data_IF_999428032104
#
_entry.id   IF_999428032104
#
_cell.length_a   1.000
_cell.length_b   1.000
_cell.length_c   1.000
_cell.angle_alpha   90.00
_cell.angle_beta   90.00
_cell.angle_gamma   90.00
#
_symmetry.space_group_name_H-M   'P 1'
#
loop_
_entity.id
_entity.type
_entity.pdbx_description
1 polymer ?
#
# COMPACT_ATOMS: atom_id res chain seq x y z
N UNK A 1 15.30 -1.37 10.35
CA UNK A 1 14.08 -0.43 9.67
C UNK A 1 13.96 0.81 10.82
N UNK A 2 13.78 1.62 10.14
CA UNK A 2 13.46 3.03 10.98
C UNK A 2 12.06 3.24 10.28
N UNK A 3 10.91 3.05 11.25
CA UNK A 3 9.95 3.85 10.95
C UNK A 3 9.92 4.95 11.53
N UNK A 4 9.43 5.95 10.41
CA UNK A 4 10.07 7.35 10.50
C UNK A 4 8.56 7.68 11.38
N UNK A 5 7.81 6.86 11.93
CA UNK A 5 6.68 7.48 13.01
C UNK A 5 6.21 6.25 13.91
N UNK A 6 6.12 6.70 14.82
CA UNK A 6 5.45 5.56 15.85
C UNK A 6 4.21 5.05 15.03
N UNK A 7 4.43 3.54 15.58
CA UNK A 7 3.23 2.56 14.95
C UNK A 7 1.82 2.61 15.85
N UNK A 8 0.89 3.32 15.07
CA UNK A 8 -0.12 3.34 16.16
C UNK A 8 -0.56 1.93 16.93
N UNK A 9 -1.12 2.08 18.24
CA UNK A 9 -1.44 0.69 18.46
C UNK A 9 -2.93 0.22 18.23
N UNK A 10 -3.26 -0.84 17.27
CA UNK A 10 -4.46 -1.14 17.13
C UNK A 10 -4.80 -2.27 17.63
N UNK A 11 -6.26 -1.69 18.41
CA UNK A 11 -6.79 -2.87 19.15
C UNK A 11 -7.25 -3.77 18.56
N UNK A 12 -6.82 -5.07 18.64
CA UNK A 12 -7.16 -6.26 18.46
C UNK A 12 -8.68 -6.61 18.19
N UNK A 13 -9.60 -5.78 18.61
CA UNK A 13 -11.11 -5.95 18.34
C UNK A 13 -11.44 -4.83 17.50
N UNK A 14 -10.88 -3.62 16.92
CA UNK A 14 -11.04 -2.63 15.90
C UNK A 14 -11.15 -3.30 14.76
N UNK A 15 -12.57 -3.03 14.24
CA UNK A 15 -12.93 -2.97 12.62
C UNK A 15 -11.96 -2.50 11.72
N UNK A 16 -11.22 -2.84 10.60
CA UNK A 16 -10.53 -1.89 9.91
C UNK A 16 -10.56 -2.36 8.65
N UNK A 17 -10.32 -1.67 7.36
CA UNK A 17 -10.61 -1.31 6.10
C UNK A 17 -9.05 -1.21 5.74
N UNK A 18 -7.68 -1.79 5.66
CA UNK A 18 -6.60 -1.60 5.27
C UNK A 18 -6.53 -1.66 4.03
N UNK A 19 -5.52 -0.27 3.49
CA UNK A 19 -4.99 -0.07 2.41
C UNK A 19 -3.80 -0.20 2.22
N UNK A 20 -3.03 -1.32 1.59
CA UNK A 20 -1.67 -1.06 1.56
C UNK A 20 -1.24 -0.84 0.02
N UNK A 21 -0.47 0.64 -0.26
CA UNK A 21 -0.38 1.55 -1.42
C UNK A 21 1.14 1.65 -1.36
N UNK A 22 1.80 2.13 -2.38
CA UNK A 22 2.87 2.56 -2.94
C UNK A 22 3.21 2.88 -4.36
N UNK A 23 4.27 3.89 -4.52
CA UNK A 23 4.64 3.92 -5.92
C UNK A 23 5.10 2.94 -6.14
N UNK A 24 4.89 2.24 -7.62
CA UNK A 24 5.51 0.95 -8.45
C UNK A 24 7.28 0.92 -7.84
N UNK A 25 7.13 0.08 -8.08
CA UNK A 25 9.08 -0.21 -7.33
C UNK A 25 8.78 0.08 -6.14
N UNK A 26 8.45 0.64 -5.35
CA UNK A 26 8.99 0.42 -3.53
C UNK A 26 8.49 -0.74 -3.05
N UNK A 27 8.73 -1.72 -3.58
CA UNK A 27 8.28 -3.37 -2.80
C UNK A 27 7.09 -3.90 -2.82
N UNK A 28 5.98 -2.73 -3.63
CA UNK A 28 4.71 -3.35 -3.38
C UNK A 28 4.20 -4.95 -3.77
N UNK A 29 4.88 -5.28 -5.11
CA UNK A 29 4.27 -6.20 -5.58
C UNK A 29 4.94 -7.33 -4.60
N UNK A 30 6.32 -7.10 -3.90
CA UNK A 30 6.89 -8.09 -3.30
C UNK A 30 6.20 -8.62 -2.14
N UNK A 31 5.64 -7.39 -1.39
CA UNK A 31 4.53 -7.16 -0.04
C UNK A 31 3.21 -7.66 -0.37
N UNK A 32 2.40 -7.30 -1.43
CA UNK A 32 1.34 -8.03 -1.92
C UNK A 32 1.46 -9.63 -1.96
N UNK A 33 3.03 -10.46 -2.32
CA UNK A 33 3.11 -11.52 -2.93
C UNK A 33 3.00 -12.21 -1.33
N UNK A 34 3.62 -11.60 -0.86
CA UNK A 34 4.03 -12.04 0.83
C UNK A 34 2.76 -12.19 1.27
N UNK A 35 1.93 -11.44 1.09
CA UNK A 35 0.40 -11.14 2.00
C UNK A 35 -0.72 -12.55 1.18
N UNK A 36 -0.28 -12.48 0.14
CA UNK A 36 -0.89 -13.71 -0.21
C UNK A 36 -0.65 -15.07 -0.09
N UNK A 37 1.14 -15.16 -0.01
CA UNK A 37 1.38 -16.89 0.58
C UNK A 37 1.00 -16.79 2.18
N UNK A 38 0.68 -15.65 2.79
CA UNK A 38 0.64 -16.07 4.23
C UNK A 38 -0.74 -15.58 4.89
N UNK A 39 -1.53 -15.75 3.57
CA UNK A 39 -3.65 -15.79 3.59
C UNK A 39 -3.77 -16.71 4.89
N UNK A 40 -3.77 -18.16 5.07
CA UNK A 40 -3.92 -18.40 5.63
C UNK A 40 -3.71 -18.40 7.52
N UNK A 41 -2.25 -17.58 7.82
CA UNK A 41 -2.54 -16.96 8.71
C UNK A 41 -3.05 -15.62 8.99
N UNK A 42 -3.03 -14.79 7.89
CA UNK A 42 -3.99 -14.08 7.89
C UNK A 42 -4.91 -13.74 8.56
N UNK A 43 -5.73 -15.10 7.65
CA UNK A 43 -7.37 -15.71 8.60
C UNK A 43 -7.00 -15.26 9.67
N UNK A 44 -6.06 -16.72 10.27
CA UNK A 44 -6.14 -16.92 12.01
C UNK A 44 -6.02 -15.82 12.57
N UNK A 45 -5.64 -14.76 12.30
CA UNK A 45 -5.40 -13.10 12.83
C UNK A 45 -6.61 -12.51 12.72
N UNK A 46 -7.86 -13.31 11.95
CA UNK A 46 -9.54 -12.67 11.61
C UNK A 46 -8.69 -11.40 10.55
N UNK A 47 -8.21 -11.48 9.70
CA UNK A 47 -7.60 -10.20 8.73
C UNK A 47 -8.22 -11.23 7.15
N UNK A 48 -9.20 -10.78 6.59
CA UNK A 48 -9.63 -11.29 5.08
C UNK A 48 -8.66 -10.44 4.07
N UNK A 49 -8.42 -10.68 3.16
CA UNK A 49 -7.41 -10.39 2.48
C UNK A 49 -8.10 -9.94 0.61
N UNK A 50 -8.10 -9.54 0.69
CA UNK A 50 -9.08 -9.36 -1.05
C UNK A 50 -8.32 -10.56 -2.05
N UNK A 51 -9.24 -10.66 -2.93
CA UNK A 51 -8.54 -11.98 -4.08
C UNK A 51 -6.99 -11.90 -4.71
N UNK A 52 -7.27 -12.51 -5.09
CA UNK A 52 -5.83 -13.05 -6.20
C UNK A 52 -5.76 -11.86 -7.57
N UNK A 53 -7.23 -11.63 -7.67
CA UNK A 53 -7.43 -10.89 -8.81
C UNK A 53 -7.39 -9.38 -8.82
N UNK A 54 -7.28 -8.91 -7.56
CA UNK A 54 -6.99 -7.73 -6.86
C UNK A 54 -8.17 -6.97 -7.19
N UNK A 55 -9.33 -7.70 -6.98
CA UNK A 55 -10.69 -7.17 -7.64
C UNK A 55 -11.16 -5.65 -6.58
N UNK A 56 -11.17 -5.48 -5.31
CA UNK A 56 -11.62 -4.56 -4.34
C UNK A 56 -10.69 -3.64 -4.75
N UNK A 57 -9.28 -3.93 -5.15
CA UNK A 57 -8.15 -2.54 -5.47
C UNK A 57 -8.24 -1.98 -7.13
N UNK A 58 -8.71 -3.08 -8.07
CA UNK A 58 -9.25 -2.19 -9.04
C UNK A 58 -10.53 -1.50 -8.84
N UNK A 59 -11.03 -2.42 -8.34
CA UNK A 59 -12.69 -1.32 -8.76
C UNK A 59 -12.59 0.01 -7.72
N UNK A 60 -11.89 0.02 -6.72
CA UNK A 60 -11.34 1.23 -6.19
C UNK A 60 -10.42 2.36 -7.04
N UNK A 61 -9.80 1.54 -7.64
CA UNK A 61 -8.91 2.37 -9.31
C UNK A 61 -9.76 2.94 -9.94
N UNK A 62 -10.84 2.14 -10.41
CA UNK A 62 -11.89 2.76 -11.17
C UNK A 62 -13.08 3.22 -10.53
N UNK A 63 -12.97 3.97 -9.33
CA UNK A 63 -13.74 4.57 -8.81
C UNK A 63 -15.54 3.80 -8.88
N UNK A 64 -15.41 2.21 -8.87
CA UNK A 64 -16.12 1.55 -8.37
C UNK A 64 -16.55 1.05 -7.26
N UNK A 65 -17.38 1.40 -6.41
CA UNK A 65 -17.09 1.16 -4.84
C UNK A 65 -18.18 0.00 -4.35
N UNK A 66 -19.31 0.14 -5.02
CA UNK A 66 -20.10 -1.01 -5.26
C UNK A 66 -19.49 -2.91 -4.65
N UNK A 67 -18.69 -3.55 -5.12
CA UNK A 67 -17.98 -4.32 -4.67
C UNK A 67 -17.41 -4.08 -3.45
N UNK A 68 -16.80 -2.92 -2.65
CA UNK A 68 -16.26 -2.47 -1.73
C UNK A 68 -17.58 -2.70 -0.69
N UNK A 69 -18.06 -1.98 -0.83
CA UNK A 69 -19.62 -2.09 0.45
C UNK A 69 -19.84 -3.38 0.41
N UNK A 70 -20.48 -4.26 -0.90
CA UNK A 70 -20.72 -5.73 -0.58
C UNK A 70 -19.79 -6.22 0.29
N UNK A 71 -18.29 -6.18 0.31
CA UNK A 71 -17.37 -6.85 0.75
C UNK A 71 -17.17 -6.30 2.20
N UNK A 72 -17.63 -5.29 2.86
CA UNK A 72 -17.82 -4.19 4.09
C UNK A 72 -18.91 -4.70 4.78
N UNK A 73 -20.22 -5.19 4.25
CA UNK A 73 -21.20 -5.66 4.89
C UNK A 73 -21.94 -6.77 4.98
N UNK A 74 -20.85 -7.54 4.00
CA UNK A 74 -20.72 -9.01 4.09
C UNK A 74 -19.91 -9.67 4.34
N UNK A 75 -18.99 -8.85 5.40
CA UNK A 75 -17.72 -9.34 6.33
C UNK A 75 -18.02 -10.53 6.92
N UNK A 76 -17.80 -11.69 7.13
CA UNK A 76 -18.02 -12.95 7.73
C UNK A 76 -17.60 -12.49 9.57
N UNK A 77 -18.58 -12.87 10.26
CA UNK A 77 -17.95 -12.48 11.82
C UNK A 77 -16.62 -12.97 12.64
N UNK A 78 -15.90 -13.96 11.59
CA UNK A 78 -14.67 -14.64 12.35
C UNK A 78 -13.38 -13.38 11.74
N UNK A 79 -14.40 -12.53 11.22
CA UNK A 79 -12.85 -11.60 10.62
C UNK A 79 -13.76 -10.22 11.02
N UNK A 80 -12.58 -9.31 11.31
CA UNK A 80 -12.51 -7.93 11.95
C UNK A 80 -11.94 -6.74 10.57
N UNK A 81 -10.96 -7.68 9.73
CA UNK A 81 -10.28 -6.41 9.13
C UNK A 81 -10.14 -7.13 7.37
N UNK A 82 -10.35 -5.87 6.91
CA UNK A 82 -10.11 -6.36 4.94
C UNK A 82 -8.93 -5.61 4.59
N UNK A 83 -8.12 -6.27 4.46
CA UNK A 83 -6.84 -5.56 3.44
C UNK A 83 -7.22 -5.82 1.90
N UNK A 84 -6.50 -4.64 1.43
CA UNK A 84 -6.16 -4.73 0.33
C UNK A 84 -5.05 -4.35 -0.26
N UNK A 85 -4.55 -5.08 -1.32
CA UNK A 85 -2.89 -4.53 -1.65
C UNK A 85 -2.60 -4.55 -2.70
N UNK A 86 -2.02 -3.34 -3.02
CA UNK A 86 -1.94 -3.38 -4.75
C UNK A 86 -1.64 -1.95 -5.16
N UNK A 87 -0.57 -1.75 -5.99
CA UNK A 87 0.25 -1.00 -6.47
C UNK A 87 -0.24 -0.03 -7.61
N UNK A 88 -1.21 -0.42 -8.05
CA UNK A 88 -2.51 0.69 -8.50
C UNK A 88 -3.17 1.21 -8.04
N UNK A 89 -3.13 1.15 -6.63
CA UNK A 89 -3.66 2.68 -5.89
C UNK A 89 -3.18 3.63 -5.18
N UNK A 90 -1.90 3.87 -6.13
CA UNK A 90 -0.50 4.57 -5.37
C UNK A 90 -1.01 5.77 -5.70
N UNK A 91 -1.22 6.45 -7.08
CA UNK A 91 -1.72 7.67 -6.95
C UNK A 91 -3.28 8.08 -7.11
N UNK A 92 -4.06 6.80 -7.03
CA UNK A 92 -5.74 6.74 -6.81
C UNK A 92 -6.23 6.90 -5.24
N UNK A 93 -5.86 6.28 -4.28
CA UNK A 93 -5.91 6.70 -3.05
C UNK A 93 -5.47 7.96 -2.64
N UNK A 94 -4.37 8.79 -3.39
CA UNK A 94 -3.87 10.61 -2.54
C UNK A 94 -5.11 11.23 -3.36
N UNK A 95 -6.12 10.91 -3.88
CA UNK A 95 -6.84 11.95 -3.89
C UNK A 95 -7.64 11.91 -3.16
N UNK A 96 -7.97 13.54 -2.61
CA UNK A 96 -8.82 13.56 -1.25
C UNK A 96 -10.24 13.38 -1.95
N UNK A 97 -10.76 13.81 -3.09
CA UNK A 97 -11.85 12.94 -3.22
C UNK A 97 -12.08 11.09 -3.06
N UNK A 98 -11.15 10.66 -3.11
CA UNK A 98 -11.00 8.93 -2.97
C UNK A 98 -11.11 8.91 -1.80
N UNK A 99 -9.88 9.44 -0.84
CA UNK A 99 -9.82 9.31 0.45
C UNK A 99 -10.96 9.51 1.14
N UNK A 100 -11.93 10.39 0.70
CA UNK A 100 -13.03 11.12 2.07
C UNK A 100 -14.23 9.75 1.22
N UNK A 101 -14.42 9.24 -0.18
CA UNK A 101 -15.05 8.02 -0.15
C UNK A 101 -14.76 6.93 0.46
N UNK A 102 -13.46 6.76 0.83
CA UNK A 102 -13.22 5.62 1.33
C UNK A 102 -13.35 5.39 2.51
N UNK A 103 -12.91 6.77 3.49
CA UNK A 103 -12.99 6.79 4.94
C UNK A 103 -14.62 7.08 5.08
N UNK A 104 -15.57 7.59 4.67
CA UNK A 104 -16.97 7.71 4.82
C UNK A 104 -17.39 6.26 4.11
N UNK A 105 -17.54 5.63 3.45
CA UNK A 105 -17.81 4.29 3.35
C UNK A 105 -17.40 3.07 4.18
N UNK A 106 -15.85 3.28 4.86
CA UNK A 106 -15.56 2.58 5.61
C UNK A 106 -15.99 2.68 6.87
N UNK A 107 -16.46 3.73 7.59
CA UNK A 107 -16.96 4.39 8.81
C UNK A 107 -18.44 3.68 9.05
N UNK A 108 -19.13 4.30 7.28
CA UNK A 108 -21.09 3.85 7.50
C UNK A 108 -20.94 2.06 7.99
N UNK A 109 -19.93 1.35 7.89
CA UNK A 109 -19.84 -0.01 8.25
C UNK A 109 -19.36 -0.34 9.40
N UNK A 110 -18.69 0.31 9.84
CA UNK A 110 -18.29 0.73 11.25
C UNK A 110 -16.71 -0.10 11.62
N UNK A 111 -16.39 0.66 10.12
CA UNK A 111 -14.35 0.65 10.34
C UNK A 111 -14.32 1.28 10.31
N UNK A 112 -12.49 1.46 10.48
CA UNK A 112 -11.19 2.78 10.44
C UNK A 112 -10.63 2.49 9.24
N UNK A 113 -10.97 3.57 8.39
CA UNK A 113 -9.72 3.60 7.36
C UNK A 113 -8.42 3.36 7.91
N UNK A 114 -7.09 2.79 7.20
CA UNK A 114 -6.13 2.29 7.75
C UNK A 114 -5.40 2.15 6.34
N UNK A 115 -4.07 3.34 6.22
CA UNK A 115 -3.09 3.27 4.74
C UNK A 115 -1.55 2.54 5.19
N UNK A 116 -1.28 1.99 5.01
CA UNK A 116 -0.27 1.79 4.91
C UNK A 116 0.71 1.65 3.67
N UNK A 117 1.65 3.07 3.65
CA UNK A 117 2.03 3.98 2.00
C UNK A 117 3.79 3.53 2.23
N UNK A 118 3.86 2.70 1.38
CA UNK A 118 5.65 2.81 0.87
C UNK A 118 6.35 3.68 0.33
N UNK A 119 7.66 4.30 0.87
CA UNK A 119 7.91 4.73 0.00
C UNK A 119 9.60 3.95 -0.32
N UNK A 120 10.42 4.77 -1.19
CA UNK A 120 11.72 4.38 -1.58
C UNK A 120 12.52 5.43 -1.55
N UNK A 121 14.20 5.21 -1.13
CA UNK A 121 14.75 6.24 -1.46
C UNK A 121 14.81 6.58 -2.94
N UNK A 122 15.09 7.69 -3.66
CA UNK A 122 14.42 8.23 -4.49
C UNK A 122 15.45 7.82 -5.93
N UNK A 123 16.60 7.82 -5.23
CA UNK A 123 17.64 7.68 -6.20
C UNK A 123 17.77 5.86 -6.28
N UNK A 124 17.74 5.33 -5.51
CA UNK A 124 17.03 4.01 -6.07
C UNK A 124 16.22 3.10 -6.72
N UNK A 125 15.19 4.48 -6.50
CA UNK A 125 13.87 4.18 -6.67
C UNK A 125 13.86 4.46 -8.71
N UNK A 126 14.39 5.72 -8.54
CA UNK A 126 14.88 6.21 -9.92
C UNK A 126 15.50 5.25 -10.84
N UNK A 127 16.63 4.46 -10.50
CA UNK A 127 16.92 4.10 -11.32
C UNK A 127 16.56 2.50 -11.46
N UNK A 128 16.12 2.33 -10.37
CA UNK A 128 15.02 1.10 -10.32
C UNK A 128 13.77 0.86 -11.72
N UNK A 129 12.93 2.20 -11.64
CA UNK A 129 12.69 2.12 -12.53
C UNK A 129 13.17 2.60 -14.53
N UNK A 130 14.34 3.42 -14.25
CA UNK A 130 15.02 3.93 -15.75
C UNK A 130 15.43 2.16 -15.89
N UNK A 131 15.90 1.32 -15.55
CA UNK A 131 15.54 -0.27 -15.76
C UNK A 131 14.68 -0.79 -16.40
N UNK A 132 14.01 -0.78 -15.55
CA UNK A 132 12.68 -1.27 -15.95
C UNK A 132 12.14 -0.70 -17.33
N UNK A 133 12.10 0.31 -17.19
CA UNK A 133 11.91 1.06 -18.79
C UNK A 133 12.59 0.72 -19.79
N UNK A 134 13.88 0.39 -19.91
CA UNK A 134 14.77 -0.32 -20.44
C UNK A 134 14.52 -1.51 -21.09
N UNK A 135 14.01 -2.70 -19.95
CA UNK A 135 13.96 -3.93 -20.21
C UNK A 135 12.44 -3.91 -20.62
N UNK A 136 11.62 -3.60 -20.37
CA UNK A 136 10.08 -3.71 -20.57
C UNK A 136 10.06 -3.21 -22.19
N UNK A 137 9.90 -1.82 -22.02
CA UNK A 137 9.82 -0.78 -23.21
C UNK A 137 11.04 -0.49 -24.22
N UNK A 138 12.27 -1.33 -23.99
CA UNK A 138 13.19 -1.17 -24.88
C UNK A 138 14.11 0.54 -25.07
N UNK A 139 13.59 0.85 -23.80
CA UNK A 139 14.24 2.39 -24.06
C UNK A 139 15.47 2.76 -24.22
N UNK A 140 16.10 3.63 -25.43
CA UNK A 140 17.06 3.76 -25.76
C UNK A 140 17.57 4.85 -24.88
N UNK A 141 16.85 5.81 -24.31
CA UNK A 141 17.46 6.83 -23.70
C UNK A 141 18.05 6.72 -22.48
N UNK A 142 19.51 7.35 -22.77
CA UNK A 142 20.63 7.62 -21.64
C UNK A 142 19.42 8.02 -20.15
N UNK A 143 20.62 7.38 -18.85
CA UNK A 143 19.47 7.67 -17.49
C UNK A 143 19.81 9.36 -17.21
N UNK A 144 21.24 9.52 -17.57
CA UNK A 144 21.28 11.34 -17.44
C UNK A 144 19.86 12.33 -17.95
N UNK A 145 19.69 11.87 -19.28
CA UNK A 145 18.66 12.80 -20.24
C UNK A 145 17.05 12.16 -18.92
N UNK A 146 17.20 10.93 -18.68
CA UNK A 146 15.92 10.41 -17.80
C UNK A 146 15.70 11.27 -16.71
N UNK A 147 16.87 10.97 -15.89
CA UNK A 147 16.84 11.83 -14.64
C UNK A 147 16.62 13.24 -14.88
N UNK A 148 17.38 14.03 -15.94
CA UNK A 148 16.19 15.63 -16.15
C UNK A 148 15.21 15.67 -16.58
N UNK A 149 14.82 14.68 -17.20
CA UNK A 149 13.33 15.05 -17.39
C UNK A 149 12.42 14.70 -15.91
N UNK A 150 12.60 13.62 -15.13
CA UNK A 150 11.71 13.69 -14.00
C UNK A 150 11.77 14.82 -13.25
N UNK A 151 13.26 14.93 -12.96
CA UNK A 151 13.60 16.51 -11.90
C UNK A 151 12.90 17.73 -12.34
N UNK A 152 12.25 17.96 -13.72
CA UNK A 152 11.51 18.64 -14.31
C UNK A 152 9.98 18.62 -14.01
N UNK A 153 9.48 17.46 -13.47
CA UNK A 153 7.78 17.05 -13.87
C UNK A 153 7.95 16.13 -12.44
N UNK A 154 8.61 16.58 -11.00
CA UNK A 154 8.64 15.71 -9.77
C UNK A 154 7.04 14.50 -9.51
N UNK A 155 6.01 15.67 -9.62
CA UNK A 155 4.63 15.57 -9.72
C UNK A 155 3.97 14.36 -10.33
N UNK A 156 4.42 14.23 -11.52
CA UNK A 156 3.78 13.43 -12.59
C UNK A 156 4.59 12.22 -12.28
N UNK A 157 5.76 11.77 -11.69
CA UNK A 157 6.79 10.30 -11.67
C UNK A 157 6.69 10.04 -10.31
N UNK A 158 5.83 9.90 -9.54
CA UNK A 158 5.53 9.12 -7.94
C UNK A 158 6.90 9.55 -7.39
N UNK A 159 7.61 10.40 -7.20
CA UNK A 159 8.67 11.51 -6.31
C UNK A 159 8.64 12.53 -5.37
N UNK A 160 7.75 12.73 -5.73
CA UNK A 160 6.97 14.36 -4.83
C UNK A 160 6.48 13.31 -3.50
N UNK A 161 6.96 12.76 -2.44
CA UNK A 161 6.81 12.18 -1.12
C UNK A 161 6.45 13.31 -0.38
N UNK A 162 6.78 14.56 -0.32
CA UNK A 162 6.31 15.51 0.48
C UNK A 162 5.23 15.73 0.22
N UNK A 163 4.19 16.19 -0.96
CA UNK A 163 3.43 16.19 -1.14
C UNK A 163 2.20 14.65 -1.04
N UNK A 164 2.44 14.17 -1.38
CA UNK A 164 2.11 12.90 -0.90
C UNK A 164 1.19 12.46 0.43
N UNK A 165 3.12 12.85 1.28
CA UNK A 165 2.49 12.49 2.93
C UNK A 165 1.48 13.75 3.17
N UNK A 166 1.54 14.82 2.51
CA UNK A 166 1.44 15.91 3.26
C UNK A 166 -0.37 15.94 2.62
N UNK A 167 -1.13 15.14 1.80
CA UNK A 167 -2.31 14.84 1.40
C UNK A 167 -2.89 13.40 2.59
N UNK A 168 -1.99 12.86 2.35
CA UNK A 168 -2.28 11.35 3.70
C UNK A 168 -2.43 12.43 5.23
N UNK A 169 -1.84 12.59 5.56
CA UNK A 169 -1.58 13.64 6.96
C UNK A 169 -2.98 14.60 7.02
N UNK A 170 -3.07 15.21 5.92
CA UNK A 170 -4.53 16.12 6.12
C UNK A 170 -5.43 15.26 6.94
N UNK A 171 -5.77 14.01 6.87
CA UNK A 171 -6.50 13.20 6.88
C UNK A 171 -6.50 12.68 9.34
N UNK A 172 -6.71 13.46 9.74
CA UNK A 172 -6.35 13.00 11.33
C UNK A 172 -7.13 11.71 11.61
N UNK A 173 -7.97 11.56 11.13
CA UNK A 173 -9.20 10.30 11.41
C UNK A 173 -8.39 8.55 10.51
N UNK A 174 -7.88 8.84 9.64
CA UNK A 174 -7.20 7.72 9.22
C UNK A 174 -5.81 7.73 9.48
N UNK A 175 -6.23 5.90 9.61
CA UNK A 175 -4.60 5.63 10.61
C UNK A 175 -3.64 5.08 8.84
N UNK A 176 -2.09 5.55 9.84
CA UNK A 176 -1.29 5.67 8.47
C UNK A 176 -0.47 5.25 8.89
N UNK A 177 0.49 4.56 7.83
CA UNK A 177 1.75 4.22 8.05
C UNK A 177 3.07 4.17 7.16
N UNK A 178 3.65 4.80 7.01
CA UNK A 178 4.96 5.28 6.14
C UNK A 178 5.91 3.74 6.62
N UNK A 179 6.08 3.61 5.54
CA UNK A 179 7.28 2.72 5.46
C UNK A 179 8.59 2.57 4.34
N UNK A 180 9.76 3.34 5.01
CA UNK A 180 10.80 3.49 4.03
C UNK A 180 11.30 1.63 3.53
N UNK A 181 11.14 1.99 1.94
CA UNK A 181 11.60 0.52 1.53
C UNK A 181 13.02 0.49 1.58
N UNK A 182 13.47 -0.02 2.11
CA UNK A 182 14.97 -0.41 2.24
C UNK A 182 15.42 -1.17 1.45
N UNK A 183 16.73 -0.89 0.64
CA UNK A 183 17.10 -1.99 -0.47
C UNK A 183 17.20 -3.29 -0.17
N UNK A 184 17.22 -4.29 -0.67
CA UNK A 184 17.02 -6.16 -1.53
C UNK A 184 17.55 -6.40 -0.12
N UNK A 185 18.90 -5.76 0.39
CA UNK A 185 19.14 -6.57 1.95
C UNK A 185 18.72 -6.51 3.35
N UNK A 186 17.53 -5.02 3.53
CA UNK A 186 17.15 -5.02 4.58
C UNK A 186 16.19 -6.02 4.86
N UNK A 187 16.11 -7.13 6.49
CA UNK A 187 15.16 -7.63 6.84
C UNK A 187 13.62 -7.42 6.57
N UNK A 188 12.79 -7.59 5.65
CA UNK A 188 11.37 -7.34 5.34
C UNK A 188 10.80 -8.01 6.73
N UNK A 189 11.29 -9.16 7.68
CA UNK A 189 10.99 -9.83 8.79
C UNK A 189 9.82 -8.85 9.87
N UNK A 190 10.83 -7.77 9.58
CA UNK A 190 10.40 -6.77 10.61
C UNK A 190 8.91 -6.44 11.07
N UNK A 191 8.54 -6.34 9.93
CA UNK A 191 7.47 -5.50 9.06
C UNK A 191 6.05 -6.45 9.60
N UNK A 192 6.58 -7.95 8.62
CA UNK A 192 4.79 -8.61 9.00
C UNK A 192 4.83 -9.07 10.56
N UNK A 193 6.01 -9.24 10.95
CA UNK A 193 5.82 -9.56 12.31
C UNK A 193 5.06 -8.56 13.70
N UNK A 194 5.80 -7.54 13.00
CA UNK A 194 5.29 -6.14 14.17
C UNK A 194 3.58 -5.47 13.65
N UNK A 195 3.39 -5.71 12.36
CA UNK A 195 2.08 -5.67 12.01
C UNK A 195 1.03 -6.40 11.96
N UNK A 196 1.51 -7.64 11.61
CA UNK A 196 0.02 -8.83 11.40
C UNK A 196 0.26 -9.87 12.70
N UNK A 197 1.25 -9.24 13.98
CA UNK A 197 1.91 -10.67 14.38
C UNK A 197 1.91 -11.57 13.41
N UNK A 198 2.07 -11.97 12.23
CA UNK A 198 2.49 -13.12 11.58
C UNK A 198 4.47 -13.61 11.74
N UNK A 199 4.30 -14.71 11.74
CA UNK A 199 5.58 -14.71 12.21
C UNK A 199 6.10 -15.59 10.46
N UNK A 200 6.79 -14.55 9.61
CA UNK A 200 6.90 -15.44 8.61
C UNK A 200 7.90 -16.51 8.85
N UNK A 201 7.67 -17.89 8.78
CA UNK A 201 8.50 -18.91 8.47
C UNK A 201 9.51 -18.79 6.81
N UNK A 202 10.66 -19.20 7.46
CA UNK A 202 11.67 -19.33 6.17
C UNK A 202 11.02 -20.33 5.28
N UNK A 203 10.35 -19.80 3.89
CA UNK A 203 10.34 -20.66 2.84
C UNK A 203 11.85 -20.27 2.05
N UNK A 204 12.46 -21.36 2.29
CA UNK A 204 14.32 -21.19 1.50
C UNK A 204 13.77 -21.72 0.22
#
# INVERSE_FOLDING_TARGET
MHTLFALPQINSDERMLWIHAGPHKAASSYVTERLRKNRAALATQRVLMDGDNNLLANTIAEQNYQPLEDALSGLPSNFQRILISSSSLDTRILKKSVLTILHDLASSYGFKLGISYFIRDQQSWLNSVYCHRVRRFRSTQEFSKYCRYIMKNPSSWDIDYPSKISVLTGYPEIVKMFFAAISASGNHRSFFSSYFGIGVERTI
#
